data_IF_443412680019
#
_entry.id   IF_443412680019
#
_cell.length_a   1.000
_cell.length_b   1.000
_cell.length_c   1.000
_cell.angle_alpha   90.00
_cell.angle_beta   90.00
_cell.angle_gamma   90.00
#
_symmetry.space_group_name_H-M   'P 1'
#
loop_
_entity.id
_entity.type
_entity.pdbx_description
1 polymer ?
#
# COMPACT_ATOMS: atom_id res chain seq x y z
N UNK A 1 22.19 19.86 -1.65
CA UNK A 1 20.76 19.14 -2.18
C UNK A 1 21.13 17.98 -2.69
N UNK A 2 21.83 17.33 -2.72
CA UNK A 2 22.14 15.65 -3.82
C UNK A 2 21.79 14.84 -3.03
N UNK A 3 22.17 14.87 -1.59
CA UNK A 3 21.60 13.53 -0.48
C UNK A 3 20.50 13.68 -0.38
N UNK A 4 19.40 14.63 -0.09
CA UNK A 4 18.26 14.35 0.32
C UNK A 4 17.24 13.65 -1.37
N UNK A 5 17.95 14.19 -2.43
CA UNK A 5 17.27 13.84 -3.82
C UNK A 5 17.83 11.96 -3.74
N UNK A 6 19.25 11.74 -3.49
CA UNK A 6 19.06 10.46 -3.17
C UNK A 6 18.65 9.78 -2.13
N UNK A 7 18.31 10.24 -1.37
CA UNK A 7 17.96 9.09 0.02
C UNK A 7 16.22 9.06 -0.48
N UNK A 8 15.65 10.41 -1.28
CA UNK A 8 14.37 10.16 -1.79
C UNK A 8 14.56 8.75 -2.68
N UNK A 9 15.16 9.19 -3.86
CA UNK A 9 15.21 7.94 -4.88
C UNK A 9 15.65 6.80 -4.10
N UNK A 10 16.53 6.04 -3.42
CA UNK A 10 16.44 5.04 -2.90
C UNK A 10 15.52 4.52 -2.27
N UNK A 11 14.39 5.33 -1.38
CA UNK A 11 13.44 4.79 -0.71
C UNK A 11 12.22 4.83 -2.20
N UNK A 12 11.91 4.88 -3.27
CA UNK A 12 11.25 4.61 -3.87
C UNK A 12 11.98 3.57 -4.55
N UNK A 13 13.00 3.27 -5.04
CA UNK A 13 13.27 1.72 -5.72
C UNK A 13 13.01 0.87 -4.77
N UNK A 14 13.16 1.43 -3.46
CA UNK A 14 12.79 0.21 -2.08
C UNK A 14 11.59 -0.27 -2.11
N UNK A 15 10.91 0.98 -2.22
CA UNK A 15 9.29 0.77 -2.06
C UNK A 15 8.91 -0.42 -2.96
N UNK A 16 9.19 0.17 -4.54
CA UNK A 16 9.08 -0.95 -5.82
C UNK A 16 9.33 -2.23 -5.89
N UNK A 17 10.94 -2.34 -5.41
CA UNK A 17 11.20 -3.83 -4.84
C UNK A 17 10.70 -4.75 -4.22
N UNK A 18 10.02 -3.62 -2.98
CA UNK A 18 9.15 -4.98 -1.48
C UNK A 18 7.88 -4.77 -2.31
N UNK A 19 7.11 -3.99 -2.95
CA UNK A 19 5.42 -4.52 -3.29
C UNK A 19 5.59 -4.82 -4.21
N UNK A 20 6.96 -5.04 -5.62
CA UNK A 20 6.76 -6.13 -6.75
C UNK A 20 6.57 -7.32 -6.37
N UNK A 21 7.66 -7.23 -5.22
CA UNK A 21 7.76 -8.79 -4.66
C UNK A 21 6.14 -9.27 -4.01
N UNK A 22 5.83 -8.69 -3.63
CA UNK A 22 4.55 -8.99 -2.84
C UNK A 22 3.38 -8.73 -3.85
N UNK A 23 3.27 -7.98 -4.41
CA UNK A 23 2.10 -8.19 -5.65
C UNK A 23 2.74 -9.58 -6.99
N UNK A 24 3.66 -10.14 -7.30
CA UNK A 24 3.89 -11.11 -7.75
C UNK A 24 3.49 -12.46 -6.75
N UNK A 25 3.86 -12.62 -5.62
CA UNK A 25 3.30 -13.42 -4.60
C UNK A 25 2.18 -13.46 -4.67
N UNK A 26 1.43 -12.62 -4.35
CA UNK A 26 0.04 -11.84 -4.17
C UNK A 26 -1.04 -12.49 -5.24
N UNK A 27 -0.35 -12.27 -6.49
CA UNK A 27 -0.77 -12.87 -7.86
C UNK A 27 -0.82 -13.95 -8.34
N UNK A 28 -0.04 -14.38 -7.62
CA UNK A 28 0.23 -16.26 -8.22
C UNK A 28 -0.43 -16.69 -6.66
N UNK A 29 -0.78 -16.34 -5.81
CA UNK A 29 -1.66 -16.70 -4.64
C UNK A 29 -3.07 -16.96 -5.29
N UNK A 30 -3.48 -15.73 -5.90
CA UNK A 30 -5.00 -15.89 -6.41
C UNK A 30 -4.74 -17.20 -7.74
N UNK A 31 -3.99 -16.70 -8.40
CA UNK A 31 -4.13 -17.93 -9.80
C UNK A 31 -4.41 -19.15 -8.57
N UNK A 32 -3.16 -19.61 -8.12
CA UNK A 32 -3.65 -20.86 -7.55
C UNK A 32 -4.79 -21.36 -6.67
N UNK A 33 -5.18 -20.42 -6.03
CA UNK A 33 -6.21 -20.62 -4.93
C UNK A 33 -7.79 -20.43 -5.07
N UNK A 34 -7.74 -19.35 -6.30
CA UNK A 34 -9.14 -18.38 -6.93
C UNK A 34 -9.65 -18.17 -5.30
N UNK A 35 -9.10 -17.73 -4.11
CA UNK A 35 -10.10 -16.89 -2.90
C UNK A 35 -10.17 -15.55 -3.32
N UNK A 36 -11.40 -15.15 -2.47
CA UNK A 36 -11.62 -13.49 -2.75
C UNK A 36 -10.80 -12.91 -2.03
N UNK A 37 -10.56 -13.78 -0.43
CA UNK A 37 -9.56 -12.51 0.51
C UNK A 37 -8.30 -12.26 -0.20
N UNK A 38 -7.78 -13.29 -1.70
CA UNK A 38 -6.11 -13.02 -1.86
C UNK A 38 -6.75 -11.18 -2.63
N UNK A 39 -8.17 -11.38 -3.56
CA UNK A 39 -8.57 -10.19 -4.28
C UNK A 39 -8.06 -8.99 -3.56
N UNK A 40 -8.38 -8.95 -1.78
CA UNK A 40 -8.59 -7.96 -0.92
C UNK A 40 -7.45 -7.49 -0.71
N UNK A 41 -6.51 -8.62 -0.43
CA UNK A 41 -5.20 -7.70 -0.45
C UNK A 41 -4.40 -6.99 -1.63
N UNK A 42 -4.88 -8.01 -2.44
CA UNK A 42 -3.91 -7.28 -3.80
C UNK A 42 -4.70 -5.90 -4.29
N UNK A 43 -6.15 -5.76 -3.97
CA UNK A 43 -6.02 -4.19 -3.49
C UNK A 43 -5.71 -3.23 -2.29
N UNK A 44 -5.13 -3.65 -1.46
CA UNK A 44 -4.39 -3.02 -0.42
C UNK A 44 -2.97 -2.46 -0.64
N UNK A 45 -2.34 -3.54 -1.33
CA UNK A 45 -1.02 -3.29 -2.14
C UNK A 45 -1.16 -2.34 -3.02
N UNK A 46 -1.91 -2.26 -3.99
CA UNK A 46 -2.01 -1.30 -4.85
C UNK A 46 -2.20 0.10 -4.08
N UNK A 47 -3.44 0.34 -3.34
CA UNK A 47 -4.32 1.39 -2.69
C UNK A 47 -2.65 1.97 -1.44
N UNK A 48 -1.92 1.13 -0.92
CA UNK A 48 -0.65 1.07 -0.20
C UNK A 48 0.64 1.74 -0.95
N UNK A 49 0.90 0.69 -2.09
CA UNK A 49 1.69 1.96 -2.95
C UNK A 49 0.90 3.27 -3.81
N UNK A 50 0.21 3.37 -3.56
CA UNK A 50 -0.17 4.71 -4.49
C UNK A 50 0.01 5.72 -3.24
N UNK A 51 -0.41 5.42 -1.85
CA UNK A 51 -0.14 6.00 -0.84
C UNK A 51 0.95 6.32 -0.29
N UNK A 52 1.63 5.45 -0.32
CA UNK A 52 3.17 5.40 0.02
C UNK A 52 4.07 6.50 -1.18
N UNK A 53 4.35 5.82 -2.19
CA UNK A 53 4.44 7.11 -3.37
C UNK A 53 4.01 8.57 -3.10
N UNK A 54 2.78 8.70 -2.84
CA UNK A 54 2.14 10.07 -2.72
C UNK A 54 2.43 10.30 -2.00
N UNK A 55 3.42 9.75 -0.34
CA UNK A 55 3.64 10.02 1.00
C UNK A 55 5.29 10.74 0.29
N UNK A 56 6.03 10.15 -0.10
CA UNK A 56 7.46 10.22 -0.81
C UNK A 56 7.59 11.70 -1.76
N UNK A 57 6.46 11.82 -2.60
CA UNK A 57 6.24 12.61 -3.58
C UNK A 57 6.33 14.27 -2.83
N UNK A 58 5.24 13.95 -1.47
CA UNK A 58 4.84 15.06 -0.66
C UNK A 58 6.26 15.47 0.15
N UNK A 59 7.09 14.01 0.41
CA UNK A 59 8.14 14.78 0.95
C UNK A 59 9.13 15.69 0.13
N UNK A 60 9.34 15.66 -1.06
CA UNK A 60 9.93 16.39 -2.14
C UNK A 60 9.51 17.77 -2.46
N UNK A 61 8.03 17.63 -2.53
CA UNK A 61 7.30 18.98 -3.11
C UNK A 61 6.57 19.83 -2.24
N UNK A 62 7.03 19.55 -0.81
CA UNK A 62 6.54 19.79 0.48
C UNK A 62 6.87 21.18 0.62
N UNK A 63 8.49 21.56 0.29
CA UNK A 63 8.94 22.78 0.28
C UNK A 63 8.72 23.91 -0.24
N UNK A 64 7.80 23.75 -1.87
CA UNK A 64 7.76 24.53 -2.58
C UNK A 64 6.19 24.92 -2.57
N UNK A 65 4.98 24.04 -1.90
CA UNK A 65 3.93 24.59 -1.84
C UNK A 65 3.34 25.16 -0.76
N UNK A 66 1.98 25.22 -0.69
CA UNK A 66 1.57 26.02 0.45
C UNK A 66 0.90 24.78 1.74
N UNK A 67 1.15 25.32 2.67
CA UNK A 67 0.83 24.73 3.73
C UNK A 67 -0.51 24.53 3.95
N UNK A 68 -1.05 24.95 3.25
CA UNK A 68 -2.96 24.58 3.24
C UNK A 68 -2.80 23.17 2.17
N UNK A 69 -2.13 23.73 1.14
CA UNK A 69 -2.17 22.14 0.01
C UNK A 69 -1.35 20.74 0.88
N UNK A 70 -0.49 21.53 1.66
CA UNK A 70 0.36 20.02 2.07
C UNK A 70 -1.07 19.38 2.68
N UNK A 71 -1.71 20.31 4.05
CA UNK A 71 -2.03 19.65 5.07
C UNK A 71 -3.67 18.77 4.53
N UNK A 72 -4.06 19.28 3.32
CA UNK A 72 -5.28 18.89 2.73
C UNK A 72 -4.47 17.45 1.71
N UNK A 73 -3.56 17.55 1.26
CA UNK A 73 -2.88 16.81 0.88
C UNK A 73 -2.48 15.24 1.71
N UNK A 74 -2.35 15.69 3.13
CA UNK A 74 -2.02 14.56 4.37
C UNK A 74 -3.58 14.16 4.41
N UNK A 75 -4.26 15.10 4.77
CA UNK A 75 -5.52 14.38 5.12
C UNK A 75 -6.55 13.36 4.07
N UNK A 76 -6.19 13.64 2.87
CA UNK A 76 -6.38 12.73 1.62
C UNK A 76 -5.40 11.31 1.79
N UNK A 77 -4.43 11.34 1.65
CA UNK A 77 -3.28 10.51 1.91
C UNK A 77 -3.73 9.78 3.16
N UNK A 78 -4.51 10.29 4.17
CA UNK A 78 -5.07 9.50 5.46
C UNK A 78 -6.06 8.49 5.55
N UNK A 79 -7.14 9.45 4.47
CA UNK A 79 -8.34 8.48 4.13
C UNK A 79 -7.66 7.42 2.98
N UNK A 80 -7.24 7.40 2.00
CA UNK A 80 -6.73 6.37 1.25
C UNK A 80 -5.99 5.34 1.71
N UNK A 81 -5.22 5.74 2.97
CA UNK A 81 -4.54 4.74 4.20
C UNK A 81 -5.87 3.71 4.74
N UNK A 82 -6.20 4.83 5.23
CA UNK A 82 -7.72 3.96 6.14
C UNK A 82 -8.12 3.21 4.92
N UNK A 83 -8.56 3.43 4.00
CA UNK A 83 -9.01 2.51 3.02
C UNK A 83 -8.64 1.43 2.49
N UNK A 84 -7.01 1.41 2.16
CA UNK A 84 -6.37 0.47 1.99
C UNK A 84 -6.07 -0.67 3.17
N UNK A 85 -6.14 -0.33 4.57
CA UNK A 85 -6.53 -0.88 5.62
C UNK A 85 -8.12 -1.84 5.77
N UNK A 86 -9.01 -1.19 5.60
CA UNK A 86 -10.44 -1.55 5.70
C UNK A 86 -9.85 -3.03 4.56
N UNK A 87 -9.43 -2.42 3.16
CA UNK A 87 -9.71 -4.09 2.02
C UNK A 87 -8.31 -5.13 2.97
N UNK A 88 -6.97 -4.28 3.68
CA UNK A 88 -6.62 -5.90 4.14
C UNK A 88 -7.15 -6.49 5.38
N UNK A 89 -8.07 -5.87 6.06
CA UNK A 89 -8.27 -7.00 7.35
C UNK A 89 -9.37 -7.21 6.70
N UNK A 90 -10.28 -7.14 5.55
CA UNK A 90 -11.48 -7.81 5.07
C UNK A 90 -10.67 -9.51 4.23
N UNK A 91 -9.77 -8.79 3.77
CA UNK A 91 -8.36 -10.28 2.76
C UNK A 91 -8.27 -10.91 3.55
N UNK A 92 -7.59 -10.66 5.19
CA UNK A 92 -7.42 -11.71 5.76
C UNK A 92 -8.26 -12.34 6.61
N UNK A 93 -9.31 -11.09 6.84
CA UNK A 93 -11.10 -12.28 7.75
C UNK A 93 -11.35 -13.29 6.58
N UNK A 94 -11.38 -13.02 5.51
CA UNK A 94 -11.62 -13.88 4.55
C UNK A 94 -11.03 -15.26 3.96
N UNK A 95 -9.50 -15.28 4.04
CA UNK A 95 -8.63 -16.19 3.95
C UNK A 95 -8.42 -17.34 5.48
N UNK A 96 -9.33 -16.61 6.47
CA UNK A 96 -9.17 -17.00 7.86
C UNK A 96 -9.56 -18.83 7.58
N UNK A 97 -9.06 -20.10 8.00
CA UNK A 97 -9.43 -21.26 7.87
C UNK A 97 -10.39 -21.19 8.33
N UNK A 98 -12.11 -21.90 7.77
CA UNK A 98 -13.27 -22.52 8.62
C UNK A 98 -12.66 -23.41 9.38
N UNK A 99 -12.69 -23.26 10.72
CA UNK A 99 -12.28 -24.04 11.57
C UNK A 99 -13.37 -25.49 11.16
N UNK A 100 -13.13 -26.43 11.08
CA UNK A 100 -14.12 -27.71 11.24
C UNK A 100 -14.23 -28.44 12.27
N UNK A 101 -15.13 -27.86 13.52
CA UNK A 101 -15.49 -28.00 14.24
C UNK A 101 -16.20 -29.44 14.02
N UNK A 102 -14.92 -30.72 13.85
CA UNK A 102 -15.25 -31.95 14.02
C UNK A 102 -15.84 -32.28 15.76
N UNK A 103 -17.11 -31.92 15.66
CA UNK A 103 -18.12 -32.62 17.08
C UNK A 103 -18.68 -34.11 16.31
#
# INVERSE_FOLDING_TARGET
>A
MSMEEEVTTLLQVGLIIVIGALLVLVIGLIFKYRKAGYGWILTHLLLFFWCAWSWIQLLVTRAYTSSIENSLTIAWLGILWAVSMVSLAIGLLMLRPSRRRNL
#
